data_IF_753231268031
#
_entry.id   IF_753231268031
#
_cell.length_a   1.000
_cell.length_b   1.000
_cell.length_c   1.000
_cell.angle_alpha   90.00
_cell.angle_beta   90.00
_cell.angle_gamma   90.00
#
_symmetry.space_group_name_H-M   'P 1'
#
loop_
_entity.id
_entity.type
_entity.pdbx_description
1 polymer ?
#
# COMPACT_ATOMS: atom_id res chain seq x y z
N UNK A 1 -6.73 25.85 3.96
CA UNK A 1 -6.21 24.53 3.64
C UNK A 1 -4.92 24.75 2.69
N UNK A 2 -5.60 24.59 0.92
CA UNK A 2 -4.35 24.53 0.35
C UNK A 2 -2.83 24.91 0.53
N UNK A 3 -2.77 26.54 1.19
CA UNK A 3 -1.68 27.10 1.22
C UNK A 3 -1.20 26.77 2.67
N UNK A 4 -2.21 25.84 3.83
CA UNK A 4 -0.92 25.50 4.87
C UNK A 4 -0.89 24.12 4.55
N UNK A 5 -1.19 23.29 3.43
CA UNK A 5 -0.78 21.99 3.01
C UNK A 5 0.23 22.45 2.16
N UNK A 6 0.25 22.87 1.18
CA UNK A 6 1.49 23.84 0.37
C UNK A 6 2.65 24.13 1.08
N UNK A 7 2.35 24.73 2.27
CA UNK A 7 3.44 25.34 3.61
C UNK A 7 3.64 24.34 4.06
N UNK A 8 2.93 23.12 4.53
CA UNK A 8 3.63 21.51 5.10
C UNK A 8 4.56 21.27 4.07
N UNK A 9 4.50 20.96 2.85
CA UNK A 9 5.55 20.37 1.62
C UNK A 9 6.44 21.40 1.82
N UNK A 10 6.27 22.37 1.75
CA UNK A 10 7.62 23.57 1.88
C UNK A 10 8.22 23.31 2.91
N UNK A 11 8.04 22.94 3.98
CA UNK A 11 8.63 23.10 5.39
C UNK A 11 9.01 22.05 5.30
N UNK A 12 8.67 20.85 5.03
CA UNK A 12 9.51 19.67 4.67
C UNK A 12 10.55 19.82 3.97
N UNK A 13 10.78 20.15 2.48
CA UNK A 13 11.06 20.07 2.00
C UNK A 13 12.93 20.95 2.47
N UNK A 14 12.19 22.43 3.57
CA UNK A 14 13.12 23.07 4.28
C UNK A 14 14.08 22.34 5.10
N UNK A 15 13.79 21.16 5.99
CA UNK A 15 14.30 20.20 7.03
C UNK A 15 14.77 19.34 6.16
N UNK A 16 14.24 18.71 5.00
CA UNK A 16 15.07 17.58 3.88
C UNK A 16 16.36 18.09 3.68
N UNK A 17 16.46 19.42 3.57
CA UNK A 17 17.48 19.89 2.86
C UNK A 17 18.43 20.43 3.73
N UNK A 18 18.11 20.81 4.99
CA UNK A 18 19.21 20.85 6.10
C UNK A 18 19.53 19.47 6.75
N UNK A 19 18.69 18.70 6.72
CA UNK A 19 19.33 17.21 7.60
C UNK A 19 20.16 16.41 6.65
N UNK A 20 21.40 16.04 7.06
CA UNK A 20 22.10 15.64 6.23
C UNK A 20 22.24 13.71 7.03
N UNK A 21 20.95 13.53 7.54
CA UNK A 21 20.64 12.14 8.11
C UNK A 21 18.96 12.10 8.00
N UNK A 22 18.80 10.56 8.08
CA UNK A 22 17.00 9.96 7.81
C UNK A 22 15.99 10.93 8.81
N UNK A 23 15.33 11.50 8.04
CA UNK A 23 14.67 13.05 8.22
C UNK A 23 13.14 12.25 8.99
N UNK A 24 12.84 12.42 10.31
CA UNK A 24 11.65 11.38 10.77
C UNK A 24 10.10 11.98 10.18
N UNK A 25 9.60 10.96 9.18
CA UNK A 25 8.84 11.89 7.98
C UNK A 25 7.20 11.45 9.28
N UNK A 26 7.36 10.89 10.39
CA UNK A 26 6.04 10.67 10.92
C UNK A 26 5.21 11.67 11.51
N UNK A 27 5.96 12.58 12.51
CA UNK A 27 5.29 13.83 13.10
C UNK A 27 4.68 15.12 11.50
N UNK A 28 5.51 14.95 10.83
CA UNK A 28 5.09 15.54 9.72
C UNK A 28 3.61 14.61 9.10
N UNK A 29 3.77 13.73 8.66
CA UNK A 29 2.33 12.44 8.33
C UNK A 29 1.27 13.19 8.93
N UNK A 30 1.50 12.67 10.41
CA UNK A 30 0.22 13.18 11.46
C UNK A 30 -0.41 14.51 10.92
N UNK A 31 0.61 15.42 11.01
CA UNK A 31 -0.12 17.07 10.56
C UNK A 31 -0.97 17.43 9.20
N UNK A 32 -0.17 16.11 8.38
CA UNK A 32 -0.77 16.56 6.67
C UNK A 32 -1.88 15.88 6.80
N UNK A 33 -1.81 14.30 7.36
CA UNK A 33 -3.01 13.56 7.67
C UNK A 33 -4.38 14.21 7.96
N UNK A 34 -4.18 15.48 9.30
CA UNK A 34 -5.30 15.79 9.12
C UNK A 34 -5.97 17.07 8.77
N UNK A 35 -4.53 17.93 7.81
CA UNK A 35 -5.37 18.64 6.84
C UNK A 35 -5.57 17.52 5.95
N UNK A 36 -5.67 16.59 4.87
CA UNK A 36 -6.20 16.18 4.56
C UNK A 36 -7.52 15.59 4.62
N UNK A 37 -8.28 15.25 6.02
CA UNK A 37 -9.69 14.97 6.41
C UNK A 37 -10.18 16.13 5.65
N UNK A 38 -10.43 17.07 5.85
CA UNK A 38 -11.25 18.35 4.90
C UNK A 38 -11.19 18.38 3.08
N UNK A 39 -9.93 17.64 2.97
CA UNK A 39 -9.54 18.08 1.12
C UNK A 39 -10.77 17.35 0.20
N UNK A 40 -11.16 16.55 0.59
CA UNK A 40 -12.89 16.26 0.45
C UNK A 40 -13.65 17.23 -0.07
N UNK A 41 -13.87 18.32 0.97
CA UNK A 41 -14.64 19.10 1.10
C UNK A 41 -14.30 20.71 0.05
N UNK A 42 -13.68 20.51 -0.28
CA UNK A 42 -12.64 21.68 -0.63
C UNK A 42 -13.44 21.95 -1.97
N UNK A 43 -13.17 22.78 -2.70
CA UNK A 43 -13.64 23.47 -4.22
C UNK A 43 -12.61 22.14 -5.32
N UNK A 44 -13.23 21.98 -6.62
CA UNK A 44 -12.26 20.84 -7.03
C UNK A 44 -10.88 21.35 -7.44
N UNK A 45 -10.76 22.48 -7.82
CA UNK A 45 -9.61 23.38 -8.38
C UNK A 45 -8.34 22.97 -7.36
N UNK A 46 -8.87 23.39 -5.96
CA UNK A 46 -8.11 23.41 -5.32
C UNK A 46 -7.58 21.71 -4.91
N UNK A 47 -8.76 20.49 -5.03
CA UNK A 47 -8.14 19.29 -5.13
C UNK A 47 -7.08 18.82 -5.96
N UNK A 48 -7.37 19.57 -7.41
CA UNK A 48 -6.35 19.07 -8.28
C UNK A 48 -5.29 19.94 -8.42
N UNK A 49 -5.08 20.61 -7.53
CA UNK A 49 -3.79 21.41 -7.31
C UNK A 49 -3.12 20.86 -6.46
N UNK A 50 -3.74 20.23 -5.35
CA UNK A 50 -3.49 19.65 -3.85
C UNK A 50 -2.59 18.36 -4.22
N UNK A 51 -3.49 17.41 -5.27
CA UNK A 51 -2.85 16.31 -6.16
C UNK A 51 -2.02 16.78 -6.60
N UNK A 52 -1.88 17.31 -7.65
CA UNK A 52 -0.31 17.70 -8.59
C UNK A 52 0.20 18.22 -8.13
N UNK A 53 0.57 18.96 -6.75
CA UNK A 53 1.59 19.22 -5.85
C UNK A 53 2.06 17.79 -5.20
N UNK A 54 1.07 16.95 -4.59
CA UNK A 54 1.84 15.75 -4.10
C UNK A 54 2.18 14.93 -5.05
N UNK A 55 2.02 14.57 -6.58
CA UNK A 55 2.73 13.73 -7.08
C UNK A 55 3.84 14.46 -7.83
N UNK A 56 3.98 15.66 -7.83
CA UNK A 56 5.75 16.43 -8.12
C UNK A 56 6.35 16.11 -6.58
N UNK A 57 5.63 16.33 -5.61
CA UNK A 57 6.42 16.26 -4.57
C UNK A 57 7.00 14.28 -4.21
N UNK A 58 5.99 13.48 -4.42
CA UNK A 58 6.62 11.52 -4.68
C UNK A 58 7.36 11.83 -5.18
N UNK A 59 7.96 12.74 -6.78
CA UNK A 59 9.02 12.06 -7.60
C UNK A 59 10.36 12.86 -7.10
N UNK A 60 10.11 14.02 -6.03
CA UNK A 60 11.66 14.64 -5.80
C UNK A 60 12.57 13.71 -5.21
N UNK A 61 12.35 12.44 -4.46
CA UNK A 61 13.33 11.48 -3.79
C UNK A 61 12.93 10.44 -3.11
N UNK A 62 13.67 9.29 -2.35
CA UNK A 62 12.76 8.69 -1.25
C UNK A 62 12.32 9.15 -0.28
N UNK A 63 12.92 10.31 0.49
CA UNK A 63 12.40 10.55 1.72
C UNK A 63 10.81 11.48 1.62
N UNK A 64 10.47 12.25 -0.02
CA UNK A 64 9.34 12.81 -0.33
C UNK A 64 8.63 11.33 -0.50
N UNK A 65 8.64 10.33 -1.02
CA UNK A 65 8.33 9.27 -1.18
C UNK A 65 7.68 9.22 -0.62
N UNK A 66 8.44 8.76 0.99
CA UNK A 66 7.85 7.85 2.26
C UNK A 66 6.82 8.62 2.20
N UNK A 67 6.87 9.89 2.60
CA UNK A 67 5.79 10.78 3.27
C UNK A 67 4.42 10.69 2.25
N UNK A 68 5.00 10.76 0.93
CA UNK A 68 3.56 10.54 -0.19
C UNK A 68 3.17 9.36 0.56
N UNK A 69 3.97 8.43 0.42
CA UNK A 69 3.20 6.83 0.43
C UNK A 69 2.29 6.96 2.17
N UNK A 70 3.06 7.51 3.21
CA UNK A 70 1.83 7.68 4.42
C UNK A 70 0.71 8.51 4.40
N UNK A 71 0.94 9.12 3.38
CA UNK A 71 -0.65 10.37 3.08
C UNK A 71 -1.69 9.09 2.33
N UNK A 72 -1.67 7.76 2.13
CA UNK A 72 -2.57 6.81 0.95
C UNK A 72 -3.55 6.50 1.76
N UNK A 73 -3.51 6.06 2.96
CA UNK A 73 -4.66 5.89 3.43
C UNK A 73 -5.87 6.85 3.44
N UNK A 74 -4.86 8.29 4.14
CA UNK A 74 -6.15 9.49 3.92
C UNK A 74 -6.61 10.02 2.19
N UNK A 75 -5.86 9.90 1.62
CA UNK A 75 -6.48 9.63 0.28
C UNK A 75 -7.48 9.11 -0.73
N UNK A 76 -7.11 7.53 0.09
CA UNK A 76 -8.39 6.50 -0.31
C UNK A 76 -9.49 6.97 0.55
N UNK A 77 -9.49 6.95 1.69
CA UNK A 77 -10.69 7.80 2.36
C UNK A 77 -11.46 8.83 1.43
N UNK A 78 -10.87 9.90 1.30
CA UNK A 78 -10.86 11.28 0.79
C UNK A 78 -11.73 11.00 -0.79
N UNK A 79 -10.98 9.33 -1.47
CA UNK A 79 -11.40 9.39 -2.82
C UNK A 79 -12.65 8.50 -2.42
N UNK A 80 -12.92 7.51 -1.47
CA UNK A 80 -14.32 6.58 -1.54
C UNK A 80 -15.19 7.74 -0.93
N UNK A 81 -15.11 8.60 -0.22
CA UNK A 81 -15.75 9.91 0.25
C UNK A 81 -16.64 10.81 -1.00
N UNK A 82 -15.48 10.80 -1.87
CA UNK A 82 -15.71 12.06 -2.56
C UNK A 82 -16.70 11.15 -3.75
N UNK A 83 -16.67 9.93 -3.70
CA UNK A 83 -17.49 9.45 -4.61
C UNK A 83 -18.45 9.06 -3.82
N UNK A 84 -18.61 8.64 -2.54
CA UNK A 84 -20.18 8.70 -1.90
C UNK A 84 -21.49 9.65 -2.50
N UNK A 85 -20.58 10.89 -2.19
CA UNK A 85 -21.19 12.28 -2.57
C UNK A 85 -21.46 12.39 -3.79
N UNK A 86 -20.71 11.68 -4.77
CA UNK A 86 -21.26 12.19 -6.13
C UNK A 86 -20.47 12.84 -6.71
N UNK A 87 -19.34 13.55 -5.90
CA UNK A 87 -18.80 14.21 -6.65
C UNK A 87 -17.75 14.00 -7.43
N UNK A 88 -17.75 14.11 -8.66
CA UNK A 88 -17.12 13.02 -9.78
C UNK A 88 -15.85 13.75 -9.94
N UNK A 89 -15.48 15.08 -10.06
CA UNK A 89 -14.45 15.81 -10.50
C UNK A 89 -13.69 15.26 -9.39
N UNK A 90 -13.88 15.57 -8.06
CA UNK A 90 -12.78 15.54 -7.11
C UNK A 90 -12.55 13.68 -6.62
N UNK A 91 -13.29 12.90 -7.19
CA UNK A 91 -12.89 11.73 -7.17
C UNK A 91 -12.50 10.98 -8.36
N UNK A 92 -12.36 11.72 -9.42
CA UNK A 92 -10.90 11.76 -10.81
C UNK A 92 -10.42 11.79 -10.40
N UNK A 93 -9.58 13.72 -9.57
CA UNK A 93 -8.11 13.61 -9.64
C UNK A 93 -8.16 12.50 -8.63
N UNK A 94 -8.18 12.87 -7.04
CA UNK A 94 -7.80 11.21 -6.18
C UNK A 94 -7.62 10.38 -7.07
N UNK A 95 -8.33 9.64 -7.60
CA UNK A 95 -8.48 8.35 -8.00
C UNK A 95 -7.20 8.61 -9.03
N UNK A 96 -6.80 9.20 -9.96
CA UNK A 96 -5.44 9.22 -10.75
C UNK A 96 -4.75 9.26 -10.22
N UNK A 97 -4.30 10.31 -8.92
CA UNK A 97 -3.44 10.47 -8.25
C UNK A 97 -3.14 8.89 -7.63
N UNK A 98 -3.94 8.57 -7.12
CA UNK A 98 -3.69 6.99 -6.54
C UNK A 98 -3.12 5.87 -7.55
N UNK A 99 -3.59 5.76 -8.69
CA UNK A 99 -3.46 4.79 -9.75
C UNK A 99 -2.25 5.34 -10.14
N UNK A 100 -1.69 7.03 -10.80
CA UNK A 100 -0.66 7.32 -11.12
C UNK A 100 0.51 6.43 -10.18
N UNK A 101 0.41 7.19 -8.38
CA UNK A 101 1.76 6.14 -7.68
C UNK A 101 1.61 4.73 -7.54
N UNK A 102 0.01 3.97 -7.70
CA UNK A 102 -0.03 2.72 -8.15
C UNK A 102 1.14 1.83 -8.74
N UNK A 103 0.97 2.37 -10.08
CA UNK A 103 1.91 2.44 -11.28
C UNK A 103 3.19 2.71 -11.38
N UNK A 104 3.60 3.75 -10.39
CA UNK A 104 4.78 4.15 -10.51
C UNK A 104 5.34 2.95 -9.38
N UNK A 105 5.01 2.51 -8.24
CA UNK A 105 4.98 1.76 -7.61
C UNK A 105 5.48 0.25 -7.89
N UNK A 106 4.91 -0.12 -8.80
CA UNK A 106 4.68 -1.32 -9.85
C UNK A 106 6.34 -1.31 -10.68
N UNK A 107 6.75 -0.09 -11.18
CA UNK A 107 7.84 -0.01 -12.07
C UNK A 107 9.16 0.61 -11.48
N UNK A 108 9.12 1.15 -9.85
CA UNK A 108 10.27 0.99 -9.41
C UNK A 108 10.83 0.11 -8.69
N UNK A 109 10.56 -1.30 -9.03
CA UNK A 109 11.00 -2.40 -8.95
C UNK A 109 11.76 -3.00 -10.16
N UNK A 110 11.66 -2.46 -11.66
CA UNK A 110 12.45 -2.82 -12.38
C UNK A 110 11.88 -4.27 -12.80
N UNK A 111 11.00 -5.19 -12.58
CA UNK A 111 10.00 -6.01 -12.71
C UNK A 111 8.56 -5.51 -12.98
N UNK A 112 8.16 -5.72 -14.75
CA UNK A 112 7.06 -5.16 -15.04
C UNK A 112 5.86 -5.94 -14.28
N UNK A 113 6.10 -6.99 -13.58
CA UNK A 113 4.70 -7.62 -12.78
C UNK A 113 5.40 -7.82 -11.32
N UNK A 114 5.69 -8.01 -10.16
CA UNK A 114 6.44 -7.85 -8.72
C UNK A 114 5.19 -9.04 -8.38
N UNK A 115 6.18 -9.85 -7.64
CA UNK A 115 5.75 -11.39 -7.35
C UNK A 115 6.86 -11.57 -6.28
N UNK A 116 6.15 -10.98 -5.17
CA UNK A 116 6.80 -11.15 -3.56
C UNK A 116 6.60 -12.33 -3.63
N UNK A 117 7.27 -13.40 -3.53
CA UNK A 117 6.84 -14.61 -2.84
C UNK A 117 8.10 -14.53 -1.66
N UNK A 118 7.31 -15.22 -0.55
CA UNK A 118 7.59 -15.56 0.28
C UNK A 118 7.40 -17.16 0.90
N UNK A 119 8.68 -17.68 1.49
CA UNK A 119 8.84 -19.38 1.24
C UNK A 119 8.23 -19.04 3.13
N UNK A 120 6.96 -19.49 3.38
CA UNK A 120 6.81 -19.83 4.57
C UNK A 120 7.11 -21.96 4.70
N UNK A 121 8.12 -21.41 5.58
CA UNK A 121 9.21 -22.57 5.80
C UNK A 121 8.48 -23.56 7.43
N UNK A 122 8.11 -24.75 7.02
CA UNK A 122 7.37 -25.89 7.46
C UNK A 122 7.98 -25.54 9.14
N UNK A 123 7.55 -26.05 10.08
CA UNK A 123 7.91 -25.92 11.27
C UNK A 123 8.69 -27.18 11.64
N UNK A 124 8.31 -28.69 10.89
CA UNK A 124 8.99 -29.32 10.61
C UNK A 124 10.28 -29.61 9.97
N UNK A 125 10.64 -28.21 9.40
CA UNK A 125 11.89 -28.29 8.59
C UNK A 125 12.63 -27.02 9.80
N UNK A 126 14.55 -27.30 10.06
CA UNK A 126 15.00 -27.27 10.76
C UNK A 126 15.21 -25.66 10.74
N UNK A 127 15.33 -24.70 11.24
CA UNK A 127 15.69 -23.53 10.93
C UNK A 127 16.11 -22.53 11.86
N UNK A 128 16.93 -21.64 12.05
CA UNK A 128 18.21 -20.87 12.58
C UNK A 128 17.56 -20.87 14.43
N UNK A 129 15.96 -21.22 14.33
CA UNK A 129 15.10 -21.21 15.80
C UNK A 129 15.17 -22.26 16.32
N UNK A 130 14.92 -23.07 15.71
CA UNK A 130 14.53 -24.51 15.73
C UNK A 130 15.50 -25.60 14.96
N UNK A 131 16.64 -25.92 15.52
CA UNK A 131 17.64 -26.73 14.95
C UNK A 131 17.61 -28.46 15.13
N UNK A 132 16.28 -28.63 15.81
CA UNK A 132 15.90 -30.25 15.92
C UNK A 132 14.27 -30.11 16.50
N UNK A 133 13.85 -30.35 15.00
CA UNK A 133 12.23 -30.51 14.82
C UNK A 133 11.81 -31.92 15.60
N UNK A 134 12.74 -32.64 15.90
CA UNK A 134 12.34 -34.10 16.10
C UNK A 134 10.88 -33.89 17.17
N UNK A 135 10.95 -32.72 18.31
CA UNK A 135 9.95 -32.76 19.70
C UNK A 135 8.34 -32.37 18.72
N UNK A 136 8.58 -31.75 17.62
CA UNK A 136 7.01 -31.07 17.16
C UNK A 136 6.83 -32.11 16.24
N UNK A 137 7.21 -33.27 15.48
CA UNK A 137 7.11 -34.28 14.74
C UNK A 137 6.57 -35.15 15.64
N UNK A 138 7.17 -35.68 16.77
CA UNK A 138 6.62 -36.69 17.57
C UNK A 138 5.33 -36.28 18.20
N UNK A 139 5.22 -34.78 18.55
CA UNK A 139 3.94 -35.19 19.48
C UNK A 139 3.10 -34.25 18.75
N UNK A 140 3.27 -34.30 17.11
CA UNK A 140 1.83 -34.07 16.30
C UNK A 140 1.68 -35.29 15.63
N UNK A 141 2.41 -36.25 15.86
CA UNK A 141 1.97 -37.76 14.91
C UNK A 141 2.14 -37.72 13.37
N UNK A 142 2.89 -36.37 12.87
CA UNK A 142 3.09 -36.62 11.44
C UNK A 142 3.64 -38.10 10.74
N UNK A 143 3.25 -38.64 9.93
CA UNK A 143 3.58 -39.29 9.08
C UNK A 143 4.95 -38.67 8.32
N UNK A 144 6.15 -40.16 8.09
CA UNK A 144 6.82 -39.55 7.23
C UNK A 144 6.80 -39.62 5.99
N UNK A 145 5.44 -39.84 5.77
CA UNK A 145 5.04 -39.35 4.00
C UNK A 145 4.58 -37.79 4.40
N UNK A 146 3.78 -37.38 5.66
CA UNK A 146 3.38 -35.71 5.71
C UNK A 146 4.28 -35.18 5.78
N UNK A 147 5.64 -36.05 6.49
CA UNK A 147 6.83 -34.66 6.88
C UNK A 147 7.43 -35.00 5.19
N UNK A 148 7.51 -35.80 4.38
CA UNK A 148 8.21 -35.48 3.10
C UNK A 148 7.20 -35.03 2.08
N UNK A 149 5.76 -34.67 2.34
CA UNK A 149 4.94 -33.88 1.74
C UNK A 149 4.94 -32.29 1.86
N UNK A 150 5.36 -31.61 3.22
CA UNK A 150 5.75 -30.72 3.49
C UNK A 150 7.17 -30.48 3.33
N UNK A 151 7.95 -31.10 3.07
CA UNK A 151 9.47 -30.80 3.01
C UNK A 151 9.68 -30.46 1.57
N UNK A 152 8.72 -31.70 0.77
CA UNK A 152 8.92 -31.66 -0.70
C UNK A 152 7.89 -30.34 -1.42
N UNK A 153 6.77 -30.16 -1.01
CA UNK A 153 5.83 -28.80 -1.02
C UNK A 153 6.25 -27.90 -0.65
N UNK A 154 7.85 -27.43 0.18
CA UNK A 154 8.80 -27.12 -0.09
C UNK A 154 8.36 -25.68 0.66
N UNK A 155 7.65 -25.31 2.03
CA UNK A 155 7.32 -24.25 2.49
C UNK A 155 6.06 -23.19 1.61
N UNK A 156 4.95 -23.47 2.33
CA UNK A 156 3.77 -22.45 1.12
C UNK A 156 4.09 -21.14 0.92
N UNK A 157 4.26 -21.25 -0.86
CA UNK A 157 5.23 -19.79 -1.46
C UNK A 157 3.71 -18.97 -1.00
N UNK A 158 3.67 -17.84 -0.39
CA UNK A 158 2.81 -16.59 -0.25
C UNK A 158 3.20 -15.71 -1.25
N UNK A 159 2.77 -15.53 -2.94
CA UNK A 159 3.07 -14.76 -3.49
C UNK A 159 2.01 -13.89 -3.64
N UNK A 160 2.02 -12.41 -3.35
CA UNK A 160 1.55 -11.19 -3.49
C UNK A 160 1.07 -11.26 -5.45
N UNK A 161 0.03 -11.22 -5.90
CA UNK A 161 -0.24 -11.78 -7.40
C UNK A 161 0.58 -10.83 -8.37
N UNK A 162 0.34 -11.44 -9.56
CA UNK A 162 1.03 -10.71 -10.28
C UNK A 162 0.22 -9.37 -10.74
N UNK A 163 0.81 -7.87 -10.59
CA UNK A 163 0.20 -6.60 -10.57
C UNK A 163 0.00 -6.17 -11.78
N UNK A 164 -0.80 -6.10 -12.74
CA UNK A 164 -0.70 -5.28 -13.84
C UNK A 164 -0.86 -3.64 -14.08
N UNK A 165 0.06 -2.95 -14.20
CA UNK A 165 -0.76 -1.46 -14.69
C UNK A 165 -1.80 -1.29 -14.83
N UNK A 166 -2.86 -0.21 -14.38
CA UNK A 166 -4.07 0.32 -14.34
C UNK A 166 -4.40 1.69 -15.14
N UNK A 167 -4.95 1.55 -16.52
CA UNK A 167 -5.29 2.66 -16.94
C UNK A 167 -6.37 3.42 -16.23
N UNK A 168 -7.24 2.87 -15.85
CA UNK A 168 -8.61 3.58 -14.92
C UNK A 168 -8.77 2.43 -13.77
N UNK A 169 -9.30 3.82 -12.86
CA UNK A 169 -9.88 2.72 -11.74
C UNK A 169 -11.22 2.36 -11.86
N UNK A 170 -11.18 1.15 -12.27
CA UNK A 170 -13.17 0.79 -12.55
C UNK A 170 -13.28 -0.34 -11.15
N UNK A 171 -14.75 -0.05 -11.16
CA UNK A 171 -15.04 -1.48 -9.99
C UNK A 171 -14.77 -2.78 -9.51
N UNK A 172 -13.92 -3.13 -10.90
CA UNK A 172 -13.37 -4.66 -11.09
C UNK A 172 -11.66 -4.45 -10.47
N UNK A 173 -11.43 -3.26 -10.56
CA UNK A 173 -9.61 -3.68 -10.09
C UNK A 173 -9.53 -2.54 -9.10
N UNK A 174 -10.60 -1.31 -8.38
CA UNK A 174 -10.01 -0.75 -7.24
C UNK A 174 -10.00 -1.76 -6.03
N UNK A 175 -10.14 -2.87 -6.20
CA UNK A 175 -9.90 -4.42 -5.30
C UNK A 175 -9.31 -5.03 -5.94
N UNK A 176 -8.44 -5.93 -6.10
CA UNK A 176 -7.27 -6.71 -6.69
C UNK A 176 -7.42 -7.90 -6.93
N UNK A 177 -8.92 -8.07 -5.40
CA UNK A 177 -8.83 -9.29 -4.52
C UNK A 177 -10.23 -10.57 -5.18
N UNK A 178 -10.03 -10.83 -7.06
CA UNK A 178 -10.39 -11.61 -7.56
C UNK A 178 -9.86 -12.84 -7.67
N UNK A 179 -8.59 -13.20 -7.16
CA UNK A 179 -8.00 -14.35 -7.39
C UNK A 179 -7.23 -15.07 -6.07
N UNK A 180 -7.47 -14.54 -5.10
CA UNK A 180 -6.85 -15.42 -3.27
C UNK A 180 -8.28 -15.32 -2.74
N UNK A 181 -9.36 -16.59 -3.36
CA UNK A 181 -10.57 -16.75 -2.18
C UNK A 181 -10.69 -17.73 -1.31
N UNK A 182 -9.62 -17.43 -0.47
CA UNK A 182 -10.09 -17.91 1.26
C UNK A 182 -10.71 -17.08 1.79
N UNK A 183 -11.32 -17.59 2.56
CA UNK A 183 -12.36 -16.87 3.84
C UNK A 183 -13.32 -15.82 3.56
N UNK A 184 -14.80 -16.02 3.08
CA UNK A 184 -15.89 -15.60 3.68
C UNK A 184 -16.25 -14.60 4.42
N UNK A 185 -15.84 -13.67 5.05
CA UNK A 185 -16.27 -12.62 5.91
C UNK A 185 -15.84 -11.08 5.64
N UNK A 186 -14.77 -10.80 5.00
CA UNK A 186 -14.52 -9.16 4.24
C UNK A 186 -14.75 -8.52 3.42
N UNK A 187 -15.42 -9.37 2.31
CA UNK A 187 -16.14 -9.30 1.48
C UNK A 187 -17.21 -8.26 0.97
N UNK A 188 -18.07 -8.97 2.18
CA UNK A 188 -19.42 -7.77 2.37
C UNK A 188 -19.34 -6.48 2.62
N UNK A 189 -18.05 -5.77 3.39
CA UNK A 189 -18.02 -4.76 3.57
C UNK A 189 -18.01 -3.54 2.59
N UNK A 190 -17.00 -4.03 1.77
CA UNK A 190 -16.81 -2.87 0.92
C UNK A 190 -18.40 -2.89 -0.71
N UNK A 191 -18.46 -3.35 -0.78
CA UNK A 191 -19.79 -4.30 -2.10
C UNK A 191 -20.77 -3.00 -1.85
N UNK A 192 -20.62 -1.87 -0.81
CA UNK A 192 -22.25 -1.31 -0.72
C UNK A 192 -21.95 0.05 -0.57
N UNK A 193 -20.88 0.84 -1.09
CA UNK A 193 -20.41 1.83 -1.83
C UNK A 193 -19.75 1.71 -2.96
#
# INVERSE_FOLDING_TARGET
MKEELINCFDDFKEKIEDTDHKVDTTHYGEKIVDLFQDLASQSETEVATVCAELLNFYHQGTAYRELSLQLIPALIECYLFSRARGQLETSVALGTLLLTIYNCELQSTGEVAKSDTVRLVPSTFPSIYNREPSAIVSNEGLTERELARLNLEGGVHCQTGFFEPASSLVTGNRQADKKYRTSSSLHRLFSRY
#
